data_IF_281936968180
#
_entry.id   IF_281936968180
#
_cell.length_a   1.000
_cell.length_b   1.000
_cell.length_c   1.000
_cell.angle_alpha   90.00
_cell.angle_beta   90.00
_cell.angle_gamma   90.00
#
_symmetry.space_group_name_H-M   'P 1'
#
loop_
_entity.id
_entity.type
_entity.pdbx_description
1 polymer ?
#
# COMPACT_ATOMS: atom_id res chain seq x y z
N UNK A 1 -36.21 14.38 -10.54
CA UNK A 1 -35.03 14.90 -10.48
C UNK A 1 -34.20 14.87 -11.67
N UNK A 2 -34.22 15.73 -12.47
CA UNK A 2 -32.86 14.78 -13.33
C UNK A 2 -31.98 16.55 -13.43
N UNK A 3 -30.28 15.87 -13.34
CA UNK A 3 -29.55 16.74 -13.23
C UNK A 3 -29.07 16.52 -11.75
N UNK A 4 -28.83 16.14 -11.03
CA UNK A 4 -28.73 15.84 -9.52
C UNK A 4 -28.40 14.95 -9.56
N UNK A 5 -26.68 15.27 -8.61
CA UNK A 5 -25.70 13.88 -8.65
C UNK A 5 -25.92 13.31 -7.01
N UNK A 6 -26.27 12.15 -6.78
CA UNK A 6 -26.53 11.76 -5.64
C UNK A 6 -24.95 10.98 -4.95
N UNK A 7 -24.46 11.82 -4.06
CA UNK A 7 -23.57 11.30 -3.45
C UNK A 7 -23.38 10.60 -2.00
N UNK A 8 -22.88 10.04 -1.73
CA UNK A 8 -22.60 8.52 -0.54
C UNK A 8 -21.50 9.08 0.35
N UNK A 9 -21.29 9.37 1.19
CA UNK A 9 -20.38 9.34 2.27
C UNK A 9 -19.44 8.18 2.70
N UNK A 10 -18.34 8.19 2.55
CA UNK A 10 -17.54 6.55 2.66
C UNK A 10 -17.57 6.04 4.17
N UNK A 11 -18.63 7.02 4.78
CA UNK A 11 -18.57 6.54 6.62
C UNK A 11 -19.42 5.64 6.35
N UNK A 12 -20.74 5.80 5.56
CA UNK A 12 -21.74 4.90 5.78
C UNK A 12 -21.69 3.39 4.69
N UNK A 13 -20.51 3.21 4.46
CA UNK A 13 -20.15 2.16 3.25
C UNK A 13 -20.40 0.83 3.90
N UNK A 14 -21.07 -0.24 4.02
CA UNK A 14 -21.25 -1.26 4.88
C UNK A 14 -19.43 -2.13 5.00
N UNK A 15 -19.23 -3.26 5.80
CA UNK A 15 -18.42 -3.78 5.82
C UNK A 15 -18.18 -4.96 4.68
N UNK A 16 -16.62 -4.91 4.06
CA UNK A 16 -16.81 -5.53 2.77
C UNK A 16 -16.95 -7.41 3.95
N UNK A 17 -17.42 -8.41 2.80
CA UNK A 17 -17.31 -9.22 3.57
C UNK A 17 -16.61 -10.27 3.39
N UNK A 18 -16.06 -10.34 2.37
CA UNK A 18 -14.83 -11.21 2.07
C UNK A 18 -13.18 -10.28 2.01
N UNK A 19 -12.15 -10.73 2.18
CA UNK A 19 -10.71 -10.63 2.18
C UNK A 19 -10.60 -10.24 1.26
N UNK A 20 -11.05 -10.52 -0.07
CA UNK A 20 -10.54 -10.08 -1.39
C UNK A 20 -11.17 -9.46 -1.86
N UNK A 21 -12.61 -8.58 -1.12
CA UNK A 21 -13.10 -7.56 -2.12
C UNK A 21 -12.83 -6.39 -1.54
N UNK A 22 -13.25 -5.23 -2.43
CA UNK A 22 -12.48 -3.98 -2.30
C UNK A 22 -13.84 -3.02 -2.93
N UNK A 23 -13.96 -1.71 -2.32
CA UNK A 23 -14.76 -0.99 -3.23
C UNK A 23 -13.46 -0.31 -4.35
N UNK A 24 -14.71 -0.37 -5.79
CA UNK A 24 -13.52 -0.06 -6.99
C UNK A 24 -13.09 1.57 -6.65
N UNK A 25 -14.25 2.48 -5.76
CA UNK A 25 -13.79 3.74 -5.25
C UNK A 25 -12.17 3.61 -4.61
N UNK A 26 -11.63 3.20 -3.95
CA UNK A 26 -10.69 2.98 -3.16
C UNK A 26 -9.69 2.08 -4.04
N UNK A 27 -9.85 1.76 -4.77
CA UNK A 27 -8.82 0.99 -5.72
C UNK A 27 -8.48 1.68 -6.78
N UNK A 28 -9.38 2.72 -7.72
CA UNK A 28 -9.05 4.19 -8.51
C UNK A 28 -8.07 5.31 -7.71
N UNK A 29 -6.94 4.91 -8.40
CA UNK A 29 -6.11 5.95 -8.16
C UNK A 29 -5.16 5.49 -7.00
N UNK A 30 -5.36 4.39 -6.43
CA UNK A 30 -3.67 3.30 -6.13
C UNK A 30 -2.24 3.33 -7.00
N UNK A 31 -1.61 3.37 -6.68
CA UNK A 31 -0.15 2.97 -6.86
C UNK A 31 -0.21 1.46 -6.95
N UNK A 32 0.50 1.70 -8.17
CA UNK A 32 0.88 0.51 -8.47
C UNK A 32 2.31 -0.51 -8.52
N UNK A 33 2.80 -1.43 -7.89
CA UNK A 33 4.07 -1.82 -7.71
C UNK A 33 4.27 -3.37 -8.27
N UNK A 34 5.38 -4.03 -8.81
CA UNK A 34 5.96 -5.06 -8.82
C UNK A 34 6.13 -5.90 -7.71
N UNK A 35 5.49 -6.74 -7.25
CA UNK A 35 5.63 -7.69 -6.17
C UNK A 35 7.10 -8.27 -6.21
N UNK A 36 8.45 -8.41 -7.38
CA UNK A 36 9.42 -9.30 -7.24
C UNK A 36 10.50 -7.78 -6.61
N UNK A 37 10.36 -6.90 -7.14
CA UNK A 37 11.50 -5.93 -6.87
C UNK A 37 10.85 -4.72 -6.61
N UNK A 38 9.73 -4.38 -6.11
CA UNK A 38 8.91 -3.58 -5.68
C UNK A 38 9.24 -1.96 -6.45
N UNK A 39 9.16 -2.12 -8.30
CA UNK A 39 9.18 -1.30 -8.84
C UNK A 39 7.97 -0.45 -9.21
N UNK A 40 7.85 0.61 -9.09
CA UNK A 40 7.13 1.48 -9.47
C UNK A 40 6.25 1.80 -10.94
N UNK A 41 5.49 0.89 -11.56
CA UNK A 41 4.75 0.77 -12.57
C UNK A 41 3.57 1.93 -13.10
N UNK A 42 3.25 2.10 -12.37
CA UNK A 42 1.96 3.42 -12.36
C UNK A 42 0.60 3.59 -11.24
N UNK A 43 -0.46 3.92 -12.31
CA UNK A 43 -1.55 3.98 -11.16
C UNK A 43 -2.71 3.82 -11.77
N UNK A 44 -3.77 3.23 -10.94
CA UNK A 44 -5.38 2.55 -11.31
C UNK A 44 -5.94 4.27 -11.79
N UNK A 45 -5.77 3.90 -12.89
CA UNK A 45 -7.10 5.02 -13.73
C UNK A 45 -8.34 4.46 -13.38
N UNK A 46 -8.77 3.37 -13.43
CA UNK A 46 -10.61 2.97 -13.82
C UNK A 46 -10.08 1.24 -13.73
N UNK A 47 -11.54 0.81 -13.11
CA UNK A 47 -11.51 -0.42 -12.78
C UNK A 47 -13.05 -0.91 -13.95
N UNK A 48 -12.86 -1.95 -14.76
CA UNK A 48 -14.12 -2.27 -15.87
C UNK A 48 -14.08 -3.65 -15.53
N UNK A 49 -15.65 -3.83 -15.41
CA UNK A 49 -16.54 -4.81 -15.14
C UNK A 49 -16.60 -5.53 -16.45
N UNK A 50 -17.06 -6.92 -16.76
CA UNK A 50 -17.03 -8.06 -17.81
C UNK A 50 -16.29 -8.32 -18.57
N UNK A 51 -14.96 -7.66 -18.49
CA UNK A 51 -14.32 -8.64 -19.19
C UNK A 51 -13.59 -10.24 -19.01
N UNK A 52 -14.79 -10.94 -18.58
CA UNK A 52 -14.78 -12.16 -18.36
C UNK A 52 -15.55 -12.54 -16.71
N UNK A 53 -14.74 -13.88 -16.33
CA UNK A 53 -14.80 -13.77 -15.10
C UNK A 53 -14.51 -12.92 -14.38
N UNK A 54 -13.59 -12.30 -14.07
CA UNK A 54 -12.85 -11.15 -12.94
C UNK A 54 -12.88 -9.69 -13.65
N UNK A 55 -12.89 -8.96 -12.91
CA UNK A 55 -12.71 -7.70 -13.22
C UNK A 55 -11.39 -7.18 -13.74
N UNK A 56 -11.09 -5.86 -14.65
CA UNK A 56 -10.21 -5.25 -14.69
C UNK A 56 -9.58 -4.37 -14.37
N UNK A 57 -8.37 -4.22 -13.94
CA UNK A 57 -7.55 -2.93 -13.78
C UNK A 57 -7.14 -2.17 -14.89
N UNK A 58 -7.79 -1.04 -15.34
CA UNK A 58 -7.07 -0.42 -15.84
C UNK A 58 -6.09 0.80 -15.58
N UNK A 59 -4.75 0.04 -15.63
CA UNK A 59 -3.44 1.45 -15.16
C UNK A 59 -3.06 2.25 -16.26
N UNK A 60 -2.67 3.18 -15.79
CA UNK A 60 -2.15 4.75 -16.22
C UNK A 60 -0.85 4.01 -16.09
N UNK A 61 0.53 3.96 -17.20
CA UNK A 61 1.69 3.62 -16.41
C UNK A 61 2.54 5.03 -16.85
N UNK A 62 3.44 5.00 -15.89
CA UNK A 62 4.65 5.54 -15.75
C UNK A 62 5.06 6.10 -16.91
N UNK A 63 5.27 7.45 -17.41
CA UNK A 63 5.57 8.12 -18.55
C UNK A 63 7.04 8.14 -19.00
N UNK A 64 7.44 7.49 -20.01
CA UNK A 64 8.96 7.59 -20.41
C UNK A 64 9.53 9.03 -20.75
N UNK A 65 10.36 8.53 -20.94
CA UNK A 65 11.18 10.64 -21.81
C UNK A 65 10.61 10.44 -23.04
N UNK A 66 10.75 9.35 -24.16
CA UNK A 66 9.99 9.24 -25.36
C UNK A 66 8.17 9.81 -24.85
N UNK A 67 7.43 9.09 -24.52
CA UNK A 67 6.23 9.61 -23.99
C UNK A 67 6.00 10.64 -23.44
N UNK A 68 6.86 11.53 -23.15
CA UNK A 68 6.45 13.19 -22.97
C UNK A 68 6.86 13.63 -23.97
N UNK A 69 8.01 13.64 -25.15
CA UNK A 69 8.17 14.16 -26.22
C UNK A 69 7.32 13.85 -27.44
N UNK A 70 6.69 12.89 -27.03
CA UNK A 70 5.61 12.70 -28.14
C UNK A 70 3.84 12.66 -27.79
N UNK A 71 3.79 13.41 -26.45
CA UNK A 71 2.62 13.60 -25.75
C UNK A 71 1.76 11.82 -25.67
N UNK A 72 2.25 11.41 -25.44
CA UNK A 72 1.78 9.64 -25.65
C UNK A 72 1.45 9.40 -24.14
N UNK A 73 0.51 8.68 -23.69
CA UNK A 73 0.08 8.08 -22.39
C UNK A 73 -0.12 6.72 -22.97
N UNK A 74 0.60 6.15 -22.25
CA UNK A 74 0.51 4.27 -22.09
C UNK A 74 -0.29 3.66 -20.86
N UNK A 75 -1.08 2.86 -21.23
CA UNK A 75 -2.56 2.35 -20.66
C UNK A 75 -2.44 0.29 -20.72
N UNK A 76 -2.28 -0.18 -19.74
CA UNK A 76 -2.36 -1.44 -19.64
C UNK A 76 -3.33 -1.89 -18.85
N UNK A 77 -3.88 -3.19 -19.66
CA UNK A 77 -5.49 -3.48 -18.88
C UNK A 77 -4.65 -5.42 -17.85
N UNK A 78 -4.94 -4.99 -16.61
CA UNK A 78 -4.81 -6.06 -15.64
C UNK A 78 -5.34 -6.94 -15.03
N UNK A 79 -6.01 -7.88 -15.02
CA UNK A 79 -6.88 -8.92 -14.53
C UNK A 79 -7.25 -8.41 -13.26
N UNK A 80 -7.86 -8.23 -12.21
CA UNK A 80 -7.95 -8.50 -10.89
C UNK A 80 -8.74 -9.53 -10.49
N UNK A 81 -7.33 -10.24 -10.14
CA UNK A 81 -7.23 -11.65 -10.19
C UNK A 81 -6.81 -12.01 -8.83
N UNK A 82 -6.30 -12.55 -7.46
CA UNK A 82 -5.84 -12.93 -6.03
C UNK A 82 -4.46 -13.02 -6.95
N UNK A 83 -4.18 -13.86 -8.19
CA UNK A 83 -3.15 -14.71 -8.22
C UNK A 83 -2.00 -13.58 -9.12
N UNK A 84 -2.96 -12.69 -9.89
CA UNK A 84 -2.01 -11.44 -10.30
C UNK A 84 -1.91 -10.28 -9.35
N UNK A 85 -3.23 -9.83 -8.44
CA UNK A 85 -3.06 -8.94 -7.64
C UNK A 85 -3.15 -9.21 -5.98
N UNK A 86 -1.87 -10.22 -5.90
CA UNK A 86 -2.17 -10.77 -4.76
C UNK A 86 -1.99 -9.74 -3.41
N UNK A 87 -1.28 -8.38 -3.75
CA UNK A 87 -1.78 -7.82 -2.08
C UNK A 87 -2.42 -6.33 -2.79
N UNK A 88 -3.34 -5.80 -1.81
CA UNK A 88 -4.14 -4.53 -2.02
C UNK A 88 -4.46 -3.84 -0.69
N UNK A 89 -2.95 -2.65 -0.81
CA UNK A 89 -3.54 -2.02 0.80
C UNK A 89 -4.01 -0.86 0.16
N UNK A 90 -5.52 -0.64 0.79
CA UNK A 90 -6.07 0.57 0.07
C UNK A 90 -5.68 1.60 1.27
N UNK A 91 -5.14 1.40 2.48
CA UNK A 91 -5.08 2.28 3.83
C UNK A 91 -3.76 3.51 2.64
N UNK A 92 -2.24 2.30 2.27
CA UNK A 92 -1.13 3.00 1.72
C UNK A 92 -1.43 3.39 0.24
N UNK A 93 -2.77 3.30 -0.28
CA UNK A 93 -3.01 3.32 -1.43
C UNK A 93 -2.04 2.90 -2.37
N UNK A 94 -1.55 1.76 -1.88
CA UNK A 94 -0.66 0.38 -2.55
C UNK A 94 -0.75 -0.70 -3.29
N UNK A 95 -0.83 -1.32 -4.12
CA UNK A 95 -1.04 -2.29 -5.05
C UNK A 95 0.19 -2.81 -5.70
N UNK A 96 0.33 -5.15 -4.93
CA UNK A 96 1.37 -5.11 -5.27
C UNK A 96 0.81 -6.19 -6.38
N UNK A 97 1.46 -5.88 -7.54
CA UNK A 97 1.04 -7.06 -9.10
C UNK A 97 2.08 -7.94 -8.75
N UNK A 98 1.90 -9.66 -9.80
CA UNK A 98 2.66 -10.57 -9.87
C UNK A 98 2.20 -11.20 -11.35
N UNK A 99 2.11 -9.67 -12.55
CA UNK A 99 1.64 -10.25 -13.77
C UNK A 99 2.31 -11.33 -13.98
N UNK A 100 1.74 -11.82 -15.20
CA UNK A 100 2.84 -12.83 -16.17
C UNK A 100 3.80 -12.12 -16.73
N UNK A 101 4.76 -12.41 -16.97
CA UNK A 101 5.98 -12.05 -18.02
C UNK A 101 5.44 -11.46 -19.21
N UNK A 102 5.86 -9.80 -20.19
CA UNK A 102 4.92 -9.66 -20.50
C UNK A 102 3.61 -8.58 -20.91
N UNK A 103 3.37 -8.76 -19.86
CA UNK A 103 1.88 -8.69 -19.74
C UNK A 103 1.86 -6.73 -20.26
N UNK A 104 3.05 -6.28 -19.24
CA UNK A 104 2.94 -4.55 -19.16
C UNK A 104 3.45 -4.13 -20.88
N UNK A 105 3.54 -5.19 -21.65
CA UNK A 105 4.41 -4.86 -23.19
C UNK A 105 3.12 -4.81 -23.89
N UNK A 106 2.56 -5.24 -23.78
CA UNK A 106 1.23 -5.31 -24.56
C UNK A 106 0.11 -3.90 -24.17
N UNK A 107 1.01 -2.97 -23.65
CA UNK A 107 0.19 -1.85 -22.81
C UNK A 107 -0.27 -0.95 -24.65
N UNK A 108 -1.49 -0.39 -23.99
CA UNK A 108 -2.17 0.03 -25.39
C UNK A 108 -1.35 2.00 -25.33
N UNK A 109 -0.78 2.66 -26.60
CA UNK A 109 -0.47 3.93 -26.15
C UNK A 109 -1.77 4.77 -27.49
N UNK A 110 -1.80 6.43 -26.16
CA UNK A 110 -2.88 6.69 -26.89
C UNK A 110 -2.65 8.84 -26.94
N UNK A 111 -2.32 9.60 -27.51
CA UNK A 111 -1.96 10.94 -27.88
C UNK A 111 -2.69 11.25 -27.12
N UNK A 112 -2.11 11.82 -25.69
CA UNK A 112 -2.38 13.32 -25.07
C UNK A 112 -2.97 14.45 -25.50
N UNK A 113 -3.74 14.75 -24.78
CA UNK A 113 -3.89 16.22 -24.80
C UNK A 113 -2.49 17.28 -24.84
N UNK A 114 -1.97 18.12 -25.01
CA UNK A 114 -0.81 18.94 -24.87
C UNK A 114 -1.49 19.35 -23.38
N UNK A 115 -0.51 19.04 -22.29
CA UNK A 115 -0.20 19.65 -21.31
C UNK A 115 0.89 20.95 -21.34
N UNK A 116 1.24 21.87 -20.99
CA UNK A 116 2.44 22.97 -21.27
C UNK A 116 3.20 21.75 -20.75
N UNK A 117 4.73 22.22 -21.01
CA UNK A 117 5.86 21.25 -21.20
C UNK A 117 6.48 21.72 -19.90
N UNK A 118 6.32 22.66 -19.50
CA UNK A 118 6.95 23.42 -18.06
C UNK A 118 6.33 22.06 -16.74
N UNK A 119 5.17 22.32 -16.94
CA UNK A 119 4.39 21.27 -15.82
C UNK A 119 4.62 20.00 -16.00
N UNK A 120 4.97 19.73 -17.71
CA UNK A 120 5.26 17.82 -17.44
C UNK A 120 6.82 17.67 -16.95
N UNK A 121 7.80 18.91 -17.04
CA UNK A 121 9.29 18.33 -16.67
C UNK A 121 9.09 18.45 -14.51
N UNK A 122 8.33 19.57 -14.79
CA UNK A 122 7.96 19.37 -12.88
C UNK A 122 7.66 18.48 -11.93
N UNK A 123 6.38 17.99 -12.55
CA UNK A 123 5.78 16.60 -12.39
C UNK A 123 6.96 15.35 -12.14
N UNK A 124 7.63 15.36 -13.17
CA UNK A 124 8.42 14.27 -13.59
C UNK A 124 9.41 13.87 -12.70
N UNK A 125 10.04 15.18 -12.13
CA UNK A 125 11.10 15.56 -11.28
C UNK A 125 10.56 15.42 -9.78
N UNK A 126 9.65 16.34 -9.86
CA UNK A 126 8.64 15.51 -8.38
C UNK A 126 8.96 14.06 -8.14
N UNK A 127 8.52 13.41 -9.29
CA UNK A 127 7.97 11.71 -8.88
C UNK A 127 9.31 11.14 -8.95
N UNK A 128 10.29 11.88 -9.34
CA UNK A 128 11.73 11.31 -9.69
C UNK A 128 12.17 11.37 -8.09
N UNK A 129 12.00 12.63 -7.69
CA UNK A 129 12.38 12.77 -6.07
C UNK A 129 11.63 11.98 -4.90
N UNK A 130 10.55 12.14 -5.16
CA UNK A 130 9.59 11.49 -4.03
C UNK A 130 10.06 9.95 -3.76
N UNK A 131 10.28 9.06 -5.59
CA UNK A 131 10.99 8.05 -5.36
C UNK A 131 12.03 7.72 -4.87
N UNK A 132 12.88 8.69 -4.79
CA UNK A 132 14.84 8.62 -4.18
C UNK A 132 14.09 8.67 -3.13
N UNK A 133 13.41 9.77 -2.29
CA UNK A 133 13.42 9.80 -1.09
C UNK A 133 12.72 8.61 -0.34
N UNK A 134 11.60 7.96 -1.02
CA UNK A 134 10.81 6.97 -0.16
C UNK A 134 11.98 5.65 -0.17
N UNK A 135 13.37 5.54 -1.38
CA UNK A 135 14.14 4.64 -1.74
C UNK A 135 15.39 5.11 -0.41
N UNK A 136 15.58 5.85 -0.25
CA UNK A 136 16.34 6.47 1.07
C UNK A 136 15.67 6.29 2.33
N UNK A 137 14.59 6.38 2.38
CA UNK A 137 13.80 5.88 3.43
C UNK A 137 13.80 4.37 3.73
N UNK A 138 13.56 3.87 2.55
CA UNK A 138 13.77 2.32 2.62
C UNK A 138 15.18 1.63 3.18
N UNK A 139 16.03 2.14 2.42
CA UNK A 139 17.88 2.56 2.69
C UNK A 139 17.65 2.60 4.14
N UNK A 140 17.43 3.40 5.11
CA UNK A 140 17.55 3.71 6.59
C UNK A 140 16.82 2.87 7.24
N UNK A 141 15.62 2.07 7.21
CA UNK A 141 15.45 1.06 7.75
C UNK A 141 15.51 -0.30 7.91
N UNK A 142 16.09 -0.41 7.00
CA UNK A 142 17.03 -1.79 7.06
C UNK A 142 18.49 -1.68 7.67
N UNK A 143 19.13 -0.86 7.93
CA UNK A 143 20.13 -0.52 8.82
C UNK A 143 20.02 -0.36 10.23
N UNK A 144 18.75 -0.64 11.21
CA UNK A 144 18.03 -0.52 12.30
C UNK A 144 17.47 -1.49 12.99
N UNK A 145 18.43 -2.67 12.80
CA UNK A 145 18.19 -3.69 13.60
C UNK A 145 19.36 -4.83 14.10
N UNK A 146 20.35 -3.99 14.90
CA UNK A 146 20.82 -4.59 16.05
C UNK A 146 20.19 -5.55 17.22
N UNK A 147 20.30 -6.69 17.59
CA UNK A 147 19.69 -7.13 18.14
C UNK A 147 20.03 -6.32 19.58
N UNK A 148 18.94 -6.39 20.50
CA UNK A 148 19.49 -6.32 22.17
C UNK A 148 20.33 -7.65 22.67
N UNK A 149 21.36 -8.23 22.33
CA UNK A 149 22.20 -8.76 23.20
C UNK A 149 21.83 -8.86 24.58
N UNK A 150 21.02 -9.07 25.46
CA UNK A 150 20.91 -9.26 26.65
C UNK A 150 21.64 -10.51 27.33
N UNK A 151 23.16 -10.32 27.26
CA UNK A 151 23.89 -10.83 27.93
C UNK A 151 23.75 -11.33 29.43
N UNK A 152 23.12 -12.75 29.37
CA UNK A 152 23.27 -13.23 31.36
C UNK A 152 24.77 -13.33 31.46
N UNK A 153 25.07 -13.32 32.22
CA UNK A 153 25.91 -13.97 33.80
C UNK A 153 25.52 -13.92 34.96
N UNK A 154 25.19 -15.24 35.03
CA UNK A 154 25.18 -15.78 37.04
C UNK A 154 26.26 -15.15 37.31
N UNK A 155 26.72 -14.28 38.81
CA UNK A 155 27.46 -14.79 39.77
C UNK A 155 26.60 -14.56 41.07
N UNK A 156 26.81 -15.50 42.04
CA UNK A 156 26.33 -14.71 43.24
C UNK A 156 27.17 -14.09 44.08
N UNK A 157 26.64 -13.30 45.80
CA UNK A 157 27.07 -13.35 46.68
C UNK A 157 25.86 -12.35 47.60
N UNK A 158 25.06 -13.21 48.44
CA UNK A 158 25.26 -12.90 49.88
C UNK A 158 24.95 -11.76 50.32
N UNK A 159 23.60 -11.14 50.41
CA UNK A 159 23.12 -10.77 52.14
C UNK A 159 21.84 -11.10 52.37
N UNK A 160 21.94 -11.81 53.99
CA UNK A 160 20.81 -12.17 54.60
C UNK A 160 19.82 -11.38 55.44
N UNK A 161 18.49 -11.49 55.09
CA UNK A 161 17.84 -10.13 55.53
C UNK A 161 16.19 -10.82 56.22
N UNK A 162 16.26 -11.98 57.26
CA UNK A 162 15.30 -11.98 57.84
C UNK A 162 13.80 -11.95 57.79
N UNK A 163 13.06 -13.52 58.53
CA UNK A 163 11.39 -13.33 58.25
C UNK A 163 11.25 -12.94 59.26
N UNK A 164 10.02 -12.21 59.75
CA UNK A 164 9.08 -12.36 60.54
C UNK A 164 7.58 -11.97 60.49
N UNK A 165 7.11 -13.30 61.06
CA UNK A 165 5.94 -13.69 61.01
C UNK A 165 5.35 -12.94 62.11
N UNK A 166 3.93 -12.53 62.48
CA UNK A 166 3.31 -11.97 63.57
C UNK A 166 1.59 -11.16 62.46
N UNK A 167 1.05 -12.91 62.36
CA UNK A 167 -0.31 -12.74 63.43
C UNK A 167 -1.34 -11.64 63.98
N UNK A 168 -2.40 -11.99 63.43
CA UNK A 168 -3.64 -11.05 64.66
C UNK A 168 -5.03 -10.77 63.63
N UNK A 169 -5.95 -10.91 63.56
CA UNK A 169 -7.08 -12.08 64.57
C UNK A 169 -8.40 -12.33 63.96
N UNK A 170 -8.53 -13.40 63.91
CA UNK A 170 -10.39 -13.63 63.46
C UNK A 170 -11.02 -13.01 64.83
N UNK A 171 -11.67 -12.10 64.57
CA UNK A 171 -13.12 -12.47 65.79
C UNK A 171 -14.13 -11.41 65.01
N UNK A 172 -15.58 -11.50 64.62
CA UNK A 172 -16.95 -11.65 65.12
C UNK A 172 -17.02 -10.59 66.24
N UNK A 173 -18.74 -9.88 66.13
CA UNK A 173 -19.35 -10.66 66.22
C UNK A 173 -20.91 -9.16 65.50
N UNK A 174 -22.42 -10.03 65.36
CA UNK A 174 -23.30 -9.27 66.08
C UNK A 174 -23.73 -8.35 65.75
N UNK A 175 -24.77 -7.43 65.18
CA UNK A 175 -26.27 -8.62 65.17
C UNK A 175 -27.30 -7.77 64.10
#
# INVERSE_FOLDING_TARGET
MRGYMIVFPSSLRKPLQAKYEHYVQDLVGCQVFLQSDGTYIGRVADVISGFGTNDTLQLKLRPTKEDLDQSRVRVCMVPFAKEIVPLVDTHANRILVAPPEGLFDLATSKKAKKLDDQAKLEKLKEDQEREREEKERRASVSSGSSEPSILRPDDASDNEGSYKKEEGNDSKAAA
#
